data_IF_971647016254
#
_entry.id   IF_971647016254
#
_cell.length_a   1.000
_cell.length_b   1.000
_cell.length_c   1.000
_cell.angle_alpha   90.00
_cell.angle_beta   90.00
_cell.angle_gamma   90.00
#
_symmetry.space_group_name_H-M   'P 1'
#
loop_
_entity.id
_entity.type
_entity.pdbx_description
1 polymer ?
#
# COMPACT_ATOMS: atom_id res chain seq x y z
N UNK A 1 -26.51 -35.90 -3.65
CA UNK A 1 -25.21 -35.63 -3.86
C UNK A 1 -24.66 -36.40 -2.30
N UNK A 2 -23.99 -37.61 -2.74
CA UNK A 2 -23.36 -38.48 -1.65
C UNK A 2 -22.03 -37.94 -0.93
N UNK A 3 -21.65 -37.95 -0.08
CA UNK A 3 -20.64 -37.64 0.96
C UNK A 3 -19.08 -37.73 0.20
N UNK A 4 -18.88 -38.83 -1.06
CA UNK A 4 -17.76 -39.10 -1.75
C UNK A 4 -18.00 -38.40 -2.52
N UNK A 5 -18.92 -38.25 -3.42
CA UNK A 5 -18.79 -37.18 -4.20
C UNK A 5 -18.83 -35.63 -3.81
N UNK A 6 -18.74 -35.44 -2.81
CA UNK A 6 -18.55 -34.20 -1.84
C UNK A 6 -16.67 -34.20 -1.39
N UNK A 7 -16.82 -35.47 -0.97
CA UNK A 7 -14.73 -35.46 -0.65
C UNK A 7 -14.37 -35.55 -2.10
N UNK A 8 -14.42 -36.22 -3.34
CA UNK A 8 -13.85 -36.52 -4.65
C UNK A 8 -13.79 -34.85 -5.28
N UNK A 9 -15.07 -34.18 -4.89
CA UNK A 9 -14.70 -32.72 -5.77
C UNK A 9 -13.80 -31.79 -4.87
N UNK A 10 -13.80 -32.04 -3.25
CA UNK A 10 -12.51 -31.20 -3.25
C UNK A 10 -11.17 -31.45 -2.71
N UNK A 11 -10.52 -32.89 -3.25
CA UNK A 11 -9.28 -33.11 -4.20
C UNK A 11 -9.54 -32.73 -5.64
N UNK A 12 -10.39 -32.60 -6.17
CA UNK A 12 -10.03 -32.36 -7.66
C UNK A 12 -9.54 -30.42 -7.53
N UNK A 13 -10.29 -29.57 -6.60
CA UNK A 13 -10.24 -28.35 -6.78
C UNK A 13 -9.19 -28.29 -6.12
N UNK A 14 -8.42 -29.11 -4.82
CA UNK A 14 -7.44 -29.13 -4.41
C UNK A 14 -5.91 -29.13 -5.31
N UNK A 15 -6.10 -30.10 -5.86
CA UNK A 15 -5.00 -30.60 -7.36
C UNK A 15 -5.19 -29.43 -8.30
N UNK A 16 -6.26 -28.68 -9.03
CA UNK A 16 -6.33 -27.55 -9.79
C UNK A 16 -5.84 -26.51 -9.06
N UNK A 17 -5.72 -26.20 -7.61
CA UNK A 17 -4.94 -25.33 -6.92
C UNK A 17 -3.87 -25.34 -7.05
N UNK A 18 -3.10 -26.87 -6.89
CA UNK A 18 -1.69 -26.96 -6.75
C UNK A 18 -1.24 -26.24 -8.59
N UNK A 19 -2.10 -27.09 -9.54
CA UNK A 19 -1.56 -26.85 -10.79
C UNK A 19 -1.61 -25.57 -10.95
N UNK A 20 -2.42 -24.49 -10.95
CA UNK A 20 -2.14 -23.17 -11.14
C UNK A 20 -1.37 -22.76 -10.52
N UNK A 21 -0.95 -22.85 -9.30
CA UNK A 21 0.15 -22.56 -8.62
C UNK A 21 1.48 -22.83 -9.43
N UNK A 22 1.72 -23.85 -9.92
CA UNK A 22 2.95 -24.24 -9.94
C UNK A 22 2.81 -23.71 -11.84
N UNK A 23 1.82 -23.69 -12.45
CA UNK A 23 1.79 -22.89 -13.98
C UNK A 23 1.60 -21.45 -13.87
N UNK A 24 1.80 -20.96 -12.63
CA UNK A 24 1.50 -19.24 -12.48
C UNK A 24 3.09 -19.25 -12.22
N UNK A 25 4.04 -19.92 -11.36
CA UNK A 25 5.30 -19.93 -11.10
C UNK A 25 6.54 -20.39 -11.98
N UNK A 26 5.89 -20.95 -12.92
CA UNK A 26 6.19 -21.40 -14.50
C UNK A 26 6.48 -20.26 -15.18
N UNK A 27 4.80 -19.89 -15.58
CA UNK A 27 4.78 -18.86 -16.65
C UNK A 27 5.65 -17.48 -15.63
N UNK A 28 5.79 -16.90 -14.62
CA UNK A 28 6.70 -16.20 -13.83
C UNK A 28 8.13 -16.25 -14.71
N UNK A 29 8.36 -17.48 -13.87
CA UNK A 29 9.57 -17.88 -14.86
C UNK A 29 10.31 -17.60 -15.69
N UNK A 30 9.55 -17.78 -16.60
CA UNK A 30 9.59 -17.58 -18.52
C UNK A 30 9.57 -16.56 -18.19
N UNK A 31 8.64 -15.35 -17.65
CA UNK A 31 8.25 -14.25 -18.34
C UNK A 31 9.84 -13.39 -18.05
N UNK A 32 10.44 -13.77 -16.84
CA UNK A 32 11.79 -13.50 -16.26
C UNK A 32 13.64 -13.71 -16.97
N UNK A 33 12.70 -14.92 -17.41
CA UNK A 33 14.02 -15.46 -18.48
C UNK A 33 13.54 -14.59 -19.84
N UNK A 34 12.55 -14.67 -20.79
CA UNK A 34 12.27 -13.34 -21.39
C UNK A 34 12.91 -11.88 -21.12
N UNK A 35 12.31 -11.73 -20.37
CA UNK A 35 12.64 -9.86 -20.02
C UNK A 35 14.20 -10.00 -19.61
N UNK A 36 15.19 -11.08 -19.21
CA UNK A 36 16.44 -11.23 -19.09
C UNK A 36 16.77 -11.02 -20.65
N UNK A 37 16.43 -11.99 -21.39
CA UNK A 37 17.02 -11.95 -22.82
C UNK A 37 16.88 -11.13 -23.54
N UNK A 38 15.95 -10.14 -23.42
CA UNK A 38 15.22 -9.08 -24.00
C UNK A 38 16.55 -8.38 -23.57
N UNK A 39 17.11 -7.69 -22.04
CA UNK A 39 17.72 -6.72 -21.35
C UNK A 39 19.11 -7.21 -21.69
N UNK A 40 19.58 -8.20 -21.84
CA UNK A 40 21.00 -8.74 -22.86
C UNK A 40 21.12 -8.46 -24.35
N UNK A 41 20.16 -8.54 -24.73
CA UNK A 41 19.80 -8.40 -26.56
C UNK A 41 19.79 -7.01 -26.73
N UNK A 42 19.35 -6.28 -25.71
CA UNK A 42 19.12 -4.42 -26.03
C UNK A 42 20.57 -3.85 -25.50
N UNK A 43 21.49 -4.66 -24.77
CA UNK A 43 22.51 -4.37 -24.01
C UNK A 43 22.41 -3.45 -22.50
N UNK A 44 21.28 -3.69 -22.01
CA UNK A 44 20.51 -2.28 -21.37
C UNK A 44 21.38 -3.29 -19.90
N UNK A 45 22.05 -2.35 -18.88
CA UNK A 45 22.42 -2.64 -17.88
C UNK A 45 21.02 -2.95 -16.72
N UNK A 46 21.25 -3.46 -15.49
CA UNK A 46 20.43 -2.75 -14.42
C UNK A 46 20.20 -1.98 -13.73
N UNK A 47 21.68 -0.82 -13.81
CA UNK A 47 21.65 0.52 -13.31
C UNK A 47 20.55 1.27 -14.16
N UNK A 48 20.82 0.86 -15.41
CA UNK A 48 19.97 1.69 -16.85
C UNK A 48 18.22 1.90 -16.35
N UNK A 49 17.82 0.34 -15.87
CA UNK A 49 17.06 -0.15 -15.71
C UNK A 49 16.02 0.60 -14.75
N UNK A 50 17.19 0.36 -13.88
CA UNK A 50 16.97 0.72 -12.36
C UNK A 50 16.93 2.72 -12.44
N UNK A 51 17.43 3.27 -13.04
CA UNK A 51 17.11 4.37 -13.48
C UNK A 51 16.06 4.89 -14.03
N UNK A 52 15.82 4.04 -14.92
CA UNK A 52 14.65 4.46 -15.60
C UNK A 52 13.25 4.75 -15.08
N UNK A 53 13.64 3.28 -13.93
CA UNK A 53 12.06 3.55 -13.28
C UNK A 53 11.94 4.71 -11.92
N UNK A 54 13.37 4.67 -11.72
CA UNK A 54 13.95 5.77 -10.44
C UNK A 54 13.00 7.02 -10.58
N UNK A 55 13.50 7.56 -11.90
CA UNK A 55 13.45 9.00 -12.45
C UNK A 55 11.98 9.19 -12.48
N UNK A 56 10.78 8.20 -12.33
CA UNK A 56 9.35 8.27 -12.54
C UNK A 56 9.04 8.64 -10.79
N UNK A 57 9.67 8.31 -9.91
CA UNK A 57 9.77 8.64 -8.52
C UNK A 57 10.54 9.50 -7.87
N UNK A 58 10.72 10.95 -8.81
CA UNK A 58 11.01 11.62 -7.64
C UNK A 58 9.61 12.18 -6.59
N UNK A 59 9.79 11.99 -5.74
CA UNK A 59 8.66 13.14 -4.65
C UNK A 59 9.42 14.03 -4.44
N UNK A 60 8.64 15.22 -5.25
CA UNK A 60 8.79 16.44 -5.11
C UNK A 60 7.79 17.14 -4.00
N UNK A 61 7.95 17.00 -3.14
CA UNK A 61 7.22 16.82 -2.04
C UNK A 61 7.75 16.72 -0.72
N UNK A 62 8.04 17.75 0.41
CA UNK A 62 8.36 17.82 1.76
C UNK A 62 7.84 16.85 2.85
N UNK A 63 7.30 15.24 2.28
CA UNK A 63 6.98 14.41 3.25
C UNK A 63 7.37 14.09 4.52
N UNK A 64 7.53 14.51 5.24
CA UNK A 64 7.96 14.52 6.31
C UNK A 64 8.58 15.69 7.38
N UNK A 65 7.93 17.11 6.78
CA UNK A 65 8.54 18.57 7.77
C UNK A 65 7.17 17.88 8.81
N UNK A 66 7.75 17.56 9.91
CA UNK A 66 6.69 17.25 11.25
C UNK A 66 6.60 18.97 11.49
N UNK A 67 5.18 19.48 11.57
CA UNK A 67 4.43 20.57 11.44
C UNK A 67 4.28 20.46 13.32
N UNK A 68 4.58 21.25 13.90
CA UNK A 68 4.35 21.59 15.56
C UNK A 68 2.86 21.97 15.47
N UNK A 69 2.25 20.72 16.37
CA UNK A 69 0.79 20.50 16.99
C UNK A 69 0.70 22.43 17.29
N UNK A 70 -0.77 22.57 16.80
CA UNK A 70 -1.22 23.60 16.77
C UNK A 70 -2.42 23.79 17.67
N UNK A 71 -2.96 22.90 17.95
CA UNK A 71 -4.08 22.45 18.58
C UNK A 71 -4.06 20.97 19.86
N UNK A 72 -4.14 21.11 21.18
CA UNK A 72 -4.31 20.20 22.24
C UNK A 72 -5.75 20.05 22.92
N UNK A 73 -6.12 19.00 22.56
CA UNK A 73 -7.43 19.02 24.02
C UNK A 73 -7.11 18.48 25.15
N UNK A 74 -7.82 19.54 26.06
CA UNK A 74 -6.86 19.36 27.41
C UNK A 74 -8.07 17.72 28.09
N UNK A 75 -8.92 17.35 27.72
CA UNK A 75 -9.47 16.30 28.47
C UNK A 75 -8.68 14.72 27.77
N UNK A 76 -8.15 14.53 26.82
CA UNK A 76 -7.62 13.58 25.80
C UNK A 76 -6.23 13.61 25.66
N UNK A 77 -6.05 15.01 25.97
CA UNK A 77 -4.51 15.14 25.44
C UNK A 77 -4.00 15.08 24.15
N UNK A 78 -4.99 14.88 23.25
CA UNK A 78 -4.73 14.75 22.12
C UNK A 78 -4.53 16.15 20.94
N UNK A 79 -3.54 15.74 20.14
CA UNK A 79 -3.21 17.40 19.50
C UNK A 79 -3.59 16.88 18.14
N UNK A 80 -3.42 18.22 17.21
CA UNK A 80 -3.96 18.65 15.92
C UNK A 80 -2.61 19.35 15.10
N UNK A 81 -2.08 19.02 14.38
CA UNK A 81 -0.92 20.60 14.02
C UNK A 81 -1.80 21.40 12.89
N UNK A 82 -3.31 21.47 13.02
CA UNK A 82 -4.15 22.65 11.67
C UNK A 82 -3.98 21.76 10.26
N UNK A 83 -3.60 20.77 10.01
CA UNK A 83 -3.37 20.58 8.72
C UNK A 83 -4.36 18.94 8.20
N UNK A 84 -4.89 18.56 7.42
CA UNK A 84 -5.99 17.24 7.04
C UNK A 84 -6.80 17.11 7.64
N UNK A 85 -7.95 16.87 7.54
CA UNK A 85 -8.97 16.05 7.98
C UNK A 85 -9.28 17.03 9.80
N UNK A 86 -10.10 17.48 10.15
CA UNK A 86 -10.02 17.54 11.69
C UNK A 86 -10.49 17.34 12.59
N UNK A 87 -10.31 16.54 13.61
CA UNK A 87 -10.78 15.12 14.56
C UNK A 87 -12.18 15.77 15.41
N UNK A 88 -12.28 14.74 15.61
CA UNK A 88 -14.40 15.12 16.20
C UNK A 88 -13.95 15.98 17.29
N UNK A 89 -12.82 15.85 18.18
CA UNK A 89 -13.13 16.74 19.23
C UNK A 89 -12.98 17.96 19.02
N UNK A 90 -11.86 18.29 18.36
CA UNK A 90 -12.36 19.76 17.97
C UNK A 90 -13.01 20.45 17.02
N UNK A 91 -13.69 19.65 16.17
CA UNK A 91 -14.99 19.89 15.64
C UNK A 91 -16.08 20.29 16.34
N UNK A 92 -15.83 19.15 17.44
CA UNK A 92 -17.20 19.55 18.47
C UNK A 92 -16.99 20.91 19.20
N UNK A 93 -15.58 21.07 19.51
CA UNK A 93 -15.28 22.77 20.63
C UNK A 93 -15.60 23.72 19.71
N UNK A 94 -15.59 23.55 18.11
CA UNK A 94 -15.42 24.73 17.17
C UNK A 94 -17.09 24.85 17.08
N UNK A 95 -18.26 24.08 17.17
CA UNK A 95 -20.02 23.41 16.91
C UNK A 95 -20.36 24.25 18.23
N UNK A 96 -20.24 23.36 19.01
CA UNK A 96 -20.41 23.81 20.73
C UNK A 96 -20.53 25.19 21.26
N UNK A 97 -19.63 26.22 20.37
CA UNK A 97 -19.27 27.58 20.44
C UNK A 97 -18.03 27.64 20.97
N UNK A 98 -17.39 26.62 21.61
CA UNK A 98 -15.83 26.40 22.10
C UNK A 98 -15.40 27.44 21.95
N UNK A 99 -14.09 27.86 22.84
CA UNK A 99 -13.22 29.19 22.55
C UNK A 99 -12.18 27.92 21.92
N UNK A 100 -12.01 27.91 20.21
CA UNK A 100 -10.59 27.67 19.98
C UNK A 100 -9.61 27.73 20.12
N UNK A 101 -9.33 28.82 20.75
CA UNK A 101 -7.87 29.44 21.34
C UNK A 101 -7.38 28.78 22.56
N UNK A 102 -8.29 28.27 23.47
CA UNK A 102 -8.19 27.08 24.39
C UNK A 102 -6.86 26.16 24.16
N UNK A 103 -7.74 25.65 23.06
CA UNK A 103 -6.78 24.36 22.43
C UNK A 103 -5.14 25.38 21.96
N UNK A 104 -5.45 26.16 21.46
CA UNK A 104 -3.36 26.31 20.99
C UNK A 104 -2.65 26.01 21.92
#
# INVERSE_FOLDING_TARGET
>A
MDSEELAQLRLQYHDLGERIKVGEAMAKKEALQNAKDSMTAAGLTDAEIAAHFSKVRKPTGVSGMKVPAKYRDRATNATWTGRGKAPTWFNQERVQGGHIEQLR
#
